data_IF_087650570899
#
_entry.id   IF_087650570899
#
_cell.length_a   1.000
_cell.length_b   1.000
_cell.length_c   1.000
_cell.angle_alpha   90.00
_cell.angle_beta   90.00
_cell.angle_gamma   90.00
#
_symmetry.space_group_name_H-M   'P 1'
#
loop_
_entity.id
_entity.type
_entity.pdbx_description
1 polymer ?
#
# COMPACT_ATOMS: atom_id res chain seq x y z
N UNK A 1 18.48 7.81 11.09
CA UNK A 1 17.55 6.46 11.88
C UNK A 1 16.71 6.99 12.65
N UNK A 2 16.26 7.63 12.91
CA UNK A 2 15.70 8.39 13.83
C UNK A 2 13.70 7.78 13.62
N UNK A 3 13.55 7.26 12.26
CA UNK A 3 12.13 6.76 11.82
C UNK A 3 12.01 5.72 11.50
N UNK A 4 13.09 4.66 11.38
CA UNK A 4 13.23 3.27 11.33
C UNK A 4 13.15 2.57 12.63
N UNK A 5 12.19 1.71 12.26
CA UNK A 5 12.11 1.06 13.62
C UNK A 5 13.33 0.10 14.05
N UNK A 6 13.23 -0.67 15.25
CA UNK A 6 14.25 -0.95 15.44
C UNK A 6 14.80 -2.87 15.09
N UNK A 7 13.29 -3.37 14.35
CA UNK A 7 13.87 -4.33 13.35
C UNK A 7 14.80 -3.97 12.16
N UNK A 8 14.18 -2.83 11.62
CA UNK A 8 14.47 -2.39 10.61
C UNK A 8 16.56 -1.74 10.35
N UNK A 9 16.64 -1.63 11.84
CA UNK A 9 17.87 -0.66 12.57
C UNK A 9 18.65 -2.21 12.47
N UNK A 10 18.28 -3.01 12.92
CA UNK A 10 18.94 -4.44 13.01
C UNK A 10 18.79 -5.21 11.94
N UNK A 11 18.06 -5.36 11.05
CA UNK A 11 18.30 -5.45 9.60
C UNK A 11 19.48 -4.53 9.02
N UNK A 12 19.47 -3.51 8.79
CA UNK A 12 20.44 -2.61 7.75
C UNK A 12 22.04 -3.06 8.93
N UNK A 13 22.00 -3.26 10.16
CA UNK A 13 23.05 -3.70 10.83
C UNK A 13 23.57 -4.84 10.23
N UNK A 14 22.97 -5.63 10.03
CA UNK A 14 23.42 -7.24 10.23
C UNK A 14 23.82 -6.93 8.13
N UNK A 15 23.45 -6.21 7.55
CA UNK A 15 23.73 -5.85 6.33
C UNK A 15 25.16 -5.56 6.00
N UNK A 16 25.27 -4.44 7.39
CA UNK A 16 26.65 -4.12 7.45
C UNK A 16 27.68 -4.95 7.71
N UNK A 17 27.72 -5.79 8.94
CA UNK A 17 28.37 -7.22 9.18
C UNK A 17 28.29 -8.05 8.16
N UNK A 18 27.21 -8.65 7.28
CA UNK A 18 27.39 -9.27 6.20
C UNK A 18 28.38 -8.69 5.11
N UNK A 19 28.15 -7.27 4.83
CA UNK A 19 29.08 -6.74 4.47
C UNK A 19 30.87 -6.65 4.87
N UNK A 20 30.60 -6.23 5.93
CA UNK A 20 32.37 -6.33 6.59
C UNK A 20 33.02 -8.11 6.48
N UNK A 21 31.85 -9.11 6.59
CA UNK A 21 32.39 -10.57 7.03
C UNK A 21 32.30 -10.95 5.10
N UNK A 22 32.08 -10.68 4.32
CA UNK A 22 32.40 -11.04 3.11
C UNK A 22 33.51 -9.75 2.66
N UNK A 23 34.04 -8.77 2.93
CA UNK A 23 35.10 -7.82 2.55
C UNK A 23 36.23 -8.51 3.21
N UNK A 24 37.52 -8.49 2.28
CA UNK A 24 39.02 -8.76 2.79
C UNK A 24 39.26 -7.28 3.42
N UNK A 25 38.83 -6.43 3.54
CA UNK A 25 39.33 -5.27 4.53
C UNK A 25 38.41 -4.78 5.60
N UNK A 26 38.45 -4.23 6.24
CA UNK A 26 37.64 -2.97 7.03
C UNK A 26 36.97 -2.29 6.42
N UNK A 27 35.68 -2.30 6.54
CA UNK A 27 35.13 -1.15 6.05
C UNK A 27 34.82 0.21 6.53
N UNK A 28 35.19 1.14 5.22
CA UNK A 28 35.78 2.48 5.80
C UNK A 28 34.29 2.69 6.20
N UNK A 29 34.48 4.02 6.60
CA UNK A 29 33.38 5.31 7.38
C UNK A 29 31.89 5.43 6.45
N UNK A 30 33.07 5.85 5.26
CA UNK A 30 31.99 5.83 3.76
C UNK A 30 31.70 4.40 2.94
N UNK A 31 31.81 3.77 2.69
CA UNK A 31 31.27 2.29 2.43
C UNK A 31 30.12 1.70 3.70
N UNK A 32 30.58 1.79 5.04
CA UNK A 32 29.16 1.61 5.94
C UNK A 32 28.40 2.23 6.08
N UNK A 33 28.60 3.78 5.19
CA UNK A 33 27.31 4.78 5.13
C UNK A 33 26.84 4.47 3.62
N UNK A 34 27.44 3.93 2.87
CA UNK A 34 26.80 3.73 1.65
C UNK A 34 25.82 2.29 1.56
N UNK A 35 26.57 1.51 2.48
CA UNK A 35 25.31 0.24 2.72
C UNK A 35 24.44 0.83 3.80
N UNK A 36 24.18 1.17 4.85
CA UNK A 36 23.11 1.90 5.16
C UNK A 36 22.20 2.68 4.77
N UNK A 37 23.09 3.54 3.88
CA UNK A 37 21.82 4.38 3.11
C UNK A 37 21.25 3.16 1.84
N UNK A 38 21.65 2.59 1.29
CA UNK A 38 21.71 1.53 0.42
C UNK A 38 20.22 0.68 1.57
N UNK A 39 20.15 0.26 2.51
CA UNK A 39 19.37 -0.81 3.39
C UNK A 39 18.32 0.49 3.68
N UNK A 40 18.41 1.72 3.90
CA UNK A 40 17.40 2.29 4.02
C UNK A 40 16.19 2.76 2.80
N UNK A 41 16.75 2.39 1.49
CA UNK A 41 16.40 2.64 0.52
C UNK A 41 15.55 1.66 -0.09
N UNK A 42 15.83 0.51 0.18
CA UNK A 42 15.54 -0.74 0.46
C UNK A 42 14.12 -1.16 1.24
N UNK A 43 13.96 -0.18 2.83
CA UNK A 43 13.01 -0.63 3.37
C UNK A 43 12.14 0.46 3.27
N UNK A 44 11.99 1.74 2.48
CA UNK A 44 11.28 2.57 2.09
C UNK A 44 10.68 1.83 0.43
N UNK A 45 11.45 1.15 -0.04
CA UNK A 45 10.81 0.75 -1.60
C UNK A 45 9.96 -0.58 -0.63
N UNK A 46 9.93 -1.36 0.14
CA UNK A 46 9.73 -2.48 0.66
C UNK A 46 8.31 -1.59 1.54
N UNK A 47 7.87 -1.02 2.32
CA UNK A 47 7.12 -0.06 2.91
C UNK A 47 6.17 0.28 1.78
N UNK A 48 6.86 1.10 0.75
CA UNK A 48 6.21 1.83 -0.60
C UNK A 48 5.19 0.56 -0.87
N UNK A 49 6.01 -0.69 -1.51
CA UNK A 49 5.32 -1.64 -2.19
C UNK A 49 3.77 -2.68 -1.31
N UNK A 50 4.15 -2.26 0.28
CA UNK A 50 3.25 -2.74 1.61
C UNK A 50 2.08 -2.14 1.10
N UNK A 51 2.06 -0.64 1.53
CA UNK A 51 1.32 0.01 0.96
C UNK A 51 0.29 0.09 -0.24
N UNK A 52 1.00 -0.31 -1.36
CA UNK A 52 0.39 -0.19 -2.76
C UNK A 52 -0.55 -1.52 -2.73
N UNK A 53 0.07 -2.35 -1.72
CA UNK A 53 -0.50 -3.63 -2.15
C UNK A 53 -1.94 -3.75 -1.32
N UNK A 54 -1.54 -3.20 0.02
CA UNK A 54 -2.70 -2.99 0.61
C UNK A 54 -3.69 -2.39 0.35
N UNK A 55 -3.20 -0.94 -0.47
CA UNK A 55 -4.55 -0.21 -1.21
C UNK A 55 -5.53 -0.70 -2.14
N UNK A 56 -4.47 -1.88 -2.63
CA UNK A 56 -5.13 -2.79 -3.82
C UNK A 56 -5.93 -3.46 -3.58
N UNK A 57 -5.82 -4.44 -2.36
CA UNK A 57 -6.55 -5.51 -1.57
C UNK A 57 -7.79 -4.22 -1.02
N UNK A 58 -7.81 -3.35 -0.45
CA UNK A 58 -8.88 -2.38 -0.43
C UNK A 58 -9.53 -1.78 -1.50
N UNK A 59 -9.05 -1.32 -2.39
CA UNK A 59 -10.25 -1.22 -3.62
C UNK A 59 -10.96 -2.59 -4.03
N UNK A 60 -10.59 -3.80 -4.35
CA UNK A 60 -10.84 -5.17 -4.42
C UNK A 60 -12.17 -5.18 -3.34
N UNK A 61 -11.75 -4.83 -2.26
CA UNK A 61 -12.10 -5.12 -1.13
C UNK A 61 -14.15 -4.33 -1.27
N UNK A 62 -13.55 -2.89 -1.53
CA UNK A 62 -14.56 -2.00 -1.99
C UNK A 62 -15.43 -2.14 -3.15
N UNK A 63 -14.61 -3.21 -4.67
CA UNK A 63 -15.44 -3.54 -5.37
C UNK A 63 -16.53 -5.03 -4.79
N UNK A 64 -16.11 -6.00 -4.47
CA UNK A 64 -16.77 -6.42 -4.13
C UNK A 64 -18.36 -5.91 -3.07
N UNK A 65 -17.76 -5.29 -1.88
CA UNK A 65 -18.81 -4.69 -1.55
C UNK A 65 -19.89 -4.06 -2.37
N UNK A 66 -19.34 -3.48 -3.59
CA UNK A 66 -20.36 -2.13 -4.35
C UNK A 66 -21.18 -3.52 -5.21
N UNK A 67 -20.98 -4.99 -5.36
CA UNK A 67 -21.14 -5.26 -6.47
C UNK A 67 -22.15 -6.38 -5.61
N UNK A 68 -22.33 -6.50 -3.91
CA UNK A 68 -23.25 -7.31 -3.20
C UNK A 68 -24.11 -6.12 -2.65
N UNK A 69 -23.89 -4.84 -2.72
CA UNK A 69 -24.92 -3.84 -3.11
C UNK A 69 -25.98 -3.62 -4.46
N UNK A 70 -26.21 -5.25 -4.40
CA UNK A 70 -27.81 -4.92 -4.92
C UNK A 70 -28.27 -4.00 -4.55
N UNK A 71 -28.71 -2.70 -5.36
CA UNK A 71 -29.43 -1.56 -5.59
C UNK A 71 -30.75 -2.22 -5.13
N UNK A 72 -31.31 -2.03 -4.16
CA UNK A 72 -32.89 -2.41 -3.88
C UNK A 72 -33.46 -1.51 -4.91
N UNK A 73 -34.15 -1.61 -6.02
CA UNK A 73 -34.86 -0.96 -7.62
C UNK A 73 -34.58 0.49 -7.39
N UNK A 74 -33.41 0.94 -8.13
CA UNK A 74 -33.60 1.58 -8.41
C UNK A 74 -34.62 2.86 -8.90
N UNK A 75 -35.07 3.50 -8.00
CA UNK A 75 -36.18 4.63 -8.87
C UNK A 75 -36.68 4.97 -9.67
N UNK A 76 -37.40 4.05 -10.29
CA UNK A 76 -37.81 4.56 -11.77
C UNK A 76 -38.46 5.81 -11.94
N UNK A 77 -38.39 6.45 -12.89
CA UNK A 77 -38.79 7.81 -13.16
C UNK A 77 -40.12 7.81 -14.31
N UNK A 78 -39.80 6.44 -14.82
CA UNK A 78 -41.17 5.84 -15.67
C UNK A 78 -42.15 5.55 -14.90
N UNK A 79 -41.95 5.01 -13.93
CA UNK A 79 -43.30 4.50 -12.72
C UNK A 79 -43.98 5.96 -11.54
N UNK A 80 -42.82 7.04 -11.86
CA UNK A 80 -43.32 7.88 -11.30
C UNK A 80 -44.55 8.78 -11.61
N UNK A 81 -43.85 9.07 -13.09
CA UNK A 81 -44.69 10.05 -13.95
C UNK A 81 -45.77 9.06 -14.56
N UNK A 82 -46.16 7.98 -14.79
CA UNK A 82 -47.21 7.59 -15.89
C UNK A 82 -48.14 7.42 -14.82
N UNK A 83 -49.36 8.04 -14.64
CA UNK A 83 -50.65 7.25 -14.81
C UNK A 83 -51.55 7.76 -14.08
N UNK A 84 -51.00 8.58 -13.13
CA UNK A 84 -52.63 9.62 -12.31
C UNK A 84 -53.06 10.89 -13.03
N UNK A 85 -52.55 11.17 -13.76
CA UNK A 85 -53.04 12.45 -14.99
C UNK A 85 -53.74 12.24 -16.17
N UNK A 86 -53.94 11.21 -17.26
CA UNK A 86 -54.33 10.86 -17.94
C UNK A 86 -55.97 10.23 -18.17
N UNK A 87 -56.83 10.46 -16.93
CA UNK A 87 -58.10 10.01 -17.18
C UNK A 87 -58.91 10.66 -17.06
N UNK A 88 -59.14 12.75 -17.21
CA UNK A 88 -60.45 13.13 -17.29
C UNK A 88 -60.05 14.80 -17.95
N UNK A 89 -60.33 14.11 -19.36
CA UNK A 89 -60.82 15.17 -20.37
C UNK A 89 -62.29 14.47 -20.51
#
# INVERSE_FOLDING_TARGET
>A
MKDLTETEKAEIALLVQKAQANADHTLTNGERNKIREAGRLKIAADRAKAAKDASALAREKAKERAREQVLPDTFNWADSVSNKFRGRR
#
